data_IF_117902916997
#
_entry.id   IF_117902916997
#
_cell.length_a   1.000
_cell.length_b   1.000
_cell.length_c   1.000
_cell.angle_alpha   90.00
_cell.angle_beta   90.00
_cell.angle_gamma   90.00
#
_symmetry.space_group_name_H-M   'P 1'
#
loop_
_entity.id
_entity.type
_entity.pdbx_description
1 polymer ?
#
# COMPACT_ATOMS: atom_id res chain seq x y z
N UNK A 1 -11.33 -19.35 18.33
CA UNK A 1 -11.52 -17.16 18.30
C UNK A 1 -11.77 -17.61 16.10
N UNK A 2 -12.25 -17.15 15.19
CA UNK A 2 -12.55 -17.53 14.27
C UNK A 2 -10.90 -16.95 13.08
N UNK A 3 -10.52 -17.19 12.44
CA UNK A 3 -9.44 -16.78 11.78
C UNK A 3 -9.89 -15.78 10.76
N UNK A 4 -8.88 -14.66 10.77
CA UNK A 4 -9.51 -13.25 10.42
C UNK A 4 -8.68 -13.28 8.46
N UNK A 5 -9.60 -12.50 7.91
CA UNK A 5 -9.39 -12.79 6.34
C UNK A 5 -7.88 -12.53 6.00
N UNK A 6 -7.27 -11.58 6.31
CA UNK A 6 -5.35 -11.41 6.04
C UNK A 6 -4.61 -12.94 6.93
N UNK A 7 -5.32 -13.75 7.07
CA UNK A 7 -4.14 -14.39 7.83
C UNK A 7 -4.95 -15.92 7.16
N UNK A 8 -5.50 -15.72 6.50
CA UNK A 8 -6.08 -16.78 5.35
C UNK A 8 -5.70 -16.98 4.11
N UNK A 9 -5.08 -15.95 3.55
CA UNK A 9 -4.27 -16.45 2.62
C UNK A 9 -2.94 -16.66 2.56
N UNK A 10 -2.37 -17.70 1.73
CA UNK A 10 -1.23 -18.52 1.71
C UNK A 10 0.06 -17.93 1.68
N UNK A 11 0.69 -17.13 2.99
CA UNK A 11 2.09 -16.14 2.99
C UNK A 11 2.89 -17.13 2.06
N UNK A 12 2.99 -18.20 1.76
CA UNK A 12 4.24 -19.11 1.33
C UNK A 12 4.29 -18.65 -0.26
N UNK A 13 2.83 -18.45 -0.39
CA UNK A 13 2.93 -18.47 -2.34
C UNK A 13 2.26 -16.62 -2.56
N UNK A 14 2.47 -16.14 -1.76
CA UNK A 14 1.89 -14.49 -1.67
C UNK A 14 2.68 -13.69 -2.46
N UNK A 15 2.93 -13.42 -3.97
CA UNK A 15 3.79 -12.67 -4.79
C UNK A 15 3.28 -11.14 -4.13
N UNK A 16 4.43 -10.43 -4.77
CA UNK A 16 3.95 -8.72 -4.94
C UNK A 16 3.46 -8.31 -5.52
N UNK A 17 2.14 -7.62 -5.40
CA UNK A 17 0.91 -7.10 -6.30
C UNK A 17 0.15 -5.80 -5.42
N UNK A 18 -0.94 -5.93 -6.28
CA UNK A 18 -2.54 -5.20 -5.37
C UNK A 18 -3.41 -6.09 -5.85
N UNK A 19 -3.94 -6.33 -4.68
CA UNK A 19 -5.03 -7.12 -3.92
C UNK A 19 -5.96 -6.65 -3.30
N UNK A 20 -7.35 -7.19 -3.60
CA UNK A 20 -8.77 -6.68 -2.64
C UNK A 20 -8.32 -7.63 -1.62
N UNK A 21 -8.13 -6.96 -0.53
CA UNK A 21 -8.27 -7.78 0.62
C UNK A 21 -9.25 -8.05 1.10
N UNK A 22 -9.96 -6.96 1.39
CA UNK A 22 -11.67 -7.03 2.13
C UNK A 22 -12.19 -6.09 1.62
N UNK A 23 -13.46 -6.27 1.55
CA UNK A 23 -15.00 -5.17 1.56
C UNK A 23 -15.82 -5.21 2.56
N UNK A 24 -15.54 -4.29 3.17
CA UNK A 24 -16.57 -3.72 4.48
C UNK A 24 -17.82 -3.24 4.40
N UNK A 25 -19.14 -3.14 4.61
CA UNK A 25 -20.31 -2.86 4.27
C UNK A 25 -20.71 -2.24 5.29
N UNK A 26 -21.05 -1.23 6.04
CA UNK A 26 -22.08 -0.42 6.71
C UNK A 26 -23.31 -0.66 6.46
N UNK A 27 -24.46 -1.82 6.87
CA UNK A 27 -25.77 -1.68 6.88
C UNK A 27 -26.35 -0.53 7.08
N UNK A 28 -26.19 0.13 7.94
CA UNK A 28 -27.00 0.89 8.20
C UNK A 28 -27.32 1.96 7.29
N UNK A 29 -25.95 2.76 6.82
CA UNK A 29 -25.70 3.94 5.63
C UNK A 29 -25.75 3.29 4.30
N UNK A 30 -25.54 1.67 3.76
CA UNK A 30 -24.57 1.13 2.70
C UNK A 30 -23.66 1.44 2.40
N UNK A 31 -22.94 2.58 3.01
CA UNK A 31 -21.86 2.87 3.10
C UNK A 31 -20.66 1.32 2.29
N UNK A 32 -19.68 1.19 1.37
CA UNK A 32 -18.47 0.35 1.07
C UNK A 32 -17.29 0.71 1.09
N UNK A 33 -16.76 -0.16 1.98
CA UNK A 33 -15.15 0.33 1.96
C UNK A 33 -14.06 -0.83 1.29
N UNK A 34 -13.53 -0.99 -0.16
CA UNK A 34 -12.32 -1.83 0.07
C UNK A 34 -10.70 -1.44 0.56
N UNK A 35 -10.65 -2.35 1.34
CA UNK A 35 -8.95 -2.15 1.55
C UNK A 35 -8.50 -2.87 0.64
N UNK A 36 -6.93 -2.27 0.41
CA UNK A 36 -6.19 -3.20 -0.62
C UNK A 36 -4.93 -3.52 -0.12
N UNK A 37 -4.40 -4.87 -0.14
CA UNK A 37 -3.13 -5.13 -0.01
C UNK A 37 -2.25 -4.45 -1.32
N UNK A 38 -1.26 -3.49 -0.81
CA UNK A 38 -0.33 -3.26 -1.66
C UNK A 38 1.14 -3.66 -1.14
N UNK A 39 1.27 -5.11 -2.25
CA UNK A 39 2.09 -5.96 -1.63
C UNK A 39 3.33 -5.59 -2.49
N UNK A 40 4.34 -5.71 -1.41
CA UNK A 40 5.80 -4.88 -1.89
C UNK A 40 7.25 -6.27 -2.46
N UNK A 41 6.37 -7.10 -1.31
CA UNK A 41 8.22 -7.94 -0.91
C UNK A 41 7.28 -9.31 -0.93
N UNK A 42 7.90 -10.31 -1.17
CA UNK A 42 7.51 -11.78 -1.20
C UNK A 42 7.68 -12.16 0.25
N UNK A 43 6.76 -11.93 1.16
CA UNK A 43 6.23 -12.82 2.19
C UNK A 43 7.32 -13.74 2.66
N UNK A 44 8.26 -13.99 4.17
CA UNK A 44 9.04 -14.82 4.59
C UNK A 44 10.12 -15.25 3.09
N UNK A 45 10.03 -14.97 2.18
CA UNK A 45 11.25 -15.19 0.76
C UNK A 45 12.32 -14.27 0.40
N UNK A 46 12.11 -13.23 1.06
CA UNK A 46 13.48 -11.98 0.69
C UNK A 46 12.70 -10.81 2.20
N UNK A 47 14.13 -9.93 2.21
CA UNK A 47 14.05 -8.88 3.58
C UNK A 47 12.82 -7.96 2.92
N UNK A 48 12.48 -7.70 4.21
CA UNK A 48 11.36 -6.60 4.51
C UNK A 48 12.05 -5.36 4.59
N UNK A 49 11.33 -4.50 4.35
CA UNK A 49 11.73 -2.87 4.06
C UNK A 49 12.17 -2.09 5.42
N UNK A 50 12.89 -1.68 5.60
CA UNK A 50 13.08 -1.12 6.67
C UNK A 50 12.20 -0.10 7.27
N UNK A 51 12.21 0.42 8.93
CA UNK A 51 11.37 1.17 9.25
C UNK A 51 11.25 2.51 9.04
N UNK A 52 12.28 3.38 8.26
CA UNK A 52 12.59 4.19 7.83
C UNK A 52 12.28 4.78 6.51
N UNK A 53 12.31 3.18 5.70
CA UNK A 53 11.88 3.67 4.33
C UNK A 53 10.35 3.46 4.49
N UNK A 54 9.53 2.73 5.27
CA UNK A 54 8.35 2.61 5.51
C UNK A 54 7.71 3.74 5.65
N UNK A 55 8.13 4.24 6.85
CA UNK A 55 7.93 5.78 7.09
C UNK A 55 7.86 6.72 5.85
N UNK A 56 8.74 7.09 5.69
CA UNK A 56 8.92 7.79 4.18
C UNK A 56 8.31 7.55 3.23
N UNK A 57 7.46 6.33 3.12
CA UNK A 57 7.02 6.11 1.72
C UNK A 57 5.12 5.85 2.43
N UNK A 58 5.04 6.31 3.54
CA UNK A 58 4.12 6.18 4.34
C UNK A 58 3.55 7.72 3.73
N UNK A 59 4.54 8.59 4.84
CA UNK A 59 4.36 9.94 4.24
C UNK A 59 4.02 10.72 2.84
N UNK A 60 4.91 10.65 1.68
CA UNK A 60 4.86 10.23 0.65
C UNK A 60 3.58 10.04 0.14
N UNK A 61 3.61 8.73 0.51
CA UNK A 61 2.08 8.38 -0.39
C UNK A 61 0.75 8.82 0.39
N UNK A 62 0.51 9.02 1.37
CA UNK A 62 -0.50 10.06 2.21
C UNK A 62 -1.02 11.12 1.32
N UNK A 63 0.37 11.80 1.79
CA UNK A 63 0.67 13.62 0.52
C UNK A 63 0.20 13.29 -0.39
N UNK A 64 0.70 12.58 -1.07
CA UNK A 64 0.10 12.21 -2.76
C UNK A 64 -1.31 11.82 -2.69
N UNK A 65 -1.55 11.12 -2.26
CA UNK A 65 -2.99 10.72 -1.86
C UNK A 65 -4.00 11.45 -1.93
N UNK A 66 -3.67 12.69 -0.75
CA UNK A 66 -4.56 13.44 -0.23
C UNK A 66 -4.83 14.87 -0.97
N UNK A 67 -3.83 14.85 -1.97
CA UNK A 67 -3.70 15.58 -3.06
C UNK A 67 -4.00 15.51 -4.88
N UNK A 68 -4.59 14.06 -4.94
CA UNK A 68 -4.55 13.72 -6.00
C UNK A 68 -6.56 13.89 -6.32
N UNK A 69 -6.41 14.70 -7.58
CA UNK A 69 -7.90 15.67 -7.73
C UNK A 69 -8.79 14.65 -7.86
N UNK A 70 -8.80 13.19 -8.31
CA UNK A 70 -9.83 12.33 -8.42
C UNK A 70 -10.31 11.46 -7.46
N UNK A 71 -8.60 10.89 -6.30
CA UNK A 71 -9.07 10.29 -5.42
C UNK A 71 -9.11 10.58 -3.67
N UNK A 72 -8.67 12.20 -3.77
CA UNK A 72 -8.40 12.69 -2.25
C UNK A 72 -9.68 12.74 -1.27
N UNK A 73 -11.07 12.97 -1.88
CA UNK A 73 -11.94 12.41 -0.75
C UNK A 73 -12.91 10.79 -0.69
N UNK A 74 -11.94 10.06 -1.74
CA UNK A 74 -12.47 8.48 -1.62
C UNK A 74 -11.35 8.20 -0.76
N UNK A 75 -10.11 8.33 -0.79
CA UNK A 75 -9.50 7.72 0.35
C UNK A 75 -9.36 8.12 1.93
N UNK A 76 -9.45 6.77 2.33
CA UNK A 76 -9.40 7.19 3.66
C UNK A 76 -8.33 7.03 4.91
N UNK A 77 -7.50 5.59 4.65
CA UNK A 77 -6.53 5.58 4.59
C UNK A 77 -5.10 4.74 3.90
N UNK A 78 -3.72 5.26 4.30
CA UNK A 78 -2.79 4.75 3.69
C UNK A 78 -1.80 4.48 4.77
N UNK A 79 -1.17 3.22 4.53
CA UNK A 79 -0.19 3.19 5.83
C UNK A 79 0.50 1.77 5.81
N UNK A 80 1.68 1.49 6.56
CA UNK A 80 2.12 0.33 6.48
C UNK A 80 1.78 -1.23 7.24
N UNK A 81 2.11 -2.00 6.65
CA UNK A 81 1.22 -3.27 7.60
C UNK A 81 2.64 -3.74 8.68
N UNK A 82 2.57 -4.07 9.64
CA UNK A 82 3.34 -4.54 10.45
C UNK A 82 4.16 -5.56 10.57
N UNK A 83 4.15 -6.46 9.20
CA UNK A 83 5.02 -7.15 8.99
C UNK A 83 6.11 -6.37 7.79
N UNK A 84 5.78 -5.52 7.36
CA UNK A 84 6.77 -4.39 6.64
C UNK A 84 7.04 -4.70 5.47
N UNK A 85 6.21 -5.97 4.29
CA UNK A 85 6.08 -6.36 3.45
C UNK A 85 5.06 -5.50 2.61
N UNK A 86 4.42 -4.52 2.72
CA UNK A 86 3.99 -3.73 2.05
C UNK A 86 2.77 -2.71 2.73
N UNK A 87 2.01 -2.31 1.77
CA UNK A 87 1.01 -1.37 2.60
C UNK A 87 -0.61 -1.44 2.32
N UNK A 88 -1.23 -1.07 3.49
CA UNK A 88 -2.70 -0.75 2.43
C UNK A 88 -2.84 0.57 2.16
N UNK A 89 -4.07 0.41 1.11
CA UNK A 89 -4.81 1.35 0.62
C UNK A 89 -6.22 1.18 1.26
N UNK A 90 -7.23 2.15 1.97
CA UNK A 90 -8.36 2.00 2.14
C UNK A 90 -9.30 3.36 1.40
N UNK A 91 -9.94 2.77 0.90
CA UNK A 91 -10.78 3.66 -0.16
C UNK A 91 -12.41 3.20 -0.14
N UNK A 92 -13.60 4.08 -0.18
CA UNK A 92 -14.52 3.76 -0.23
C UNK A 92 -15.28 3.44 -1.45
N UNK A 93 -16.13 3.07 -1.86
CA UNK A 93 -16.81 2.21 -2.98
C UNK A 93 -16.73 0.41 -3.05
N UNK A 94 -17.26 -0.13 -3.98
CA UNK A 94 -16.85 -1.68 -4.33
C UNK A 94 -15.83 -1.22 -5.18
N UNK A 95 -14.71 -1.73 -4.86
CA UNK A 95 -13.37 -1.67 -5.81
C UNK A 95 -12.60 -2.54 -6.41
N UNK A 96 -12.24 -2.69 -7.35
CA UNK A 96 -11.48 -4.29 -7.75
C UNK A 96 -9.97 -3.19 -7.80
N UNK A 97 -9.09 -4.21 -7.68
CA UNK A 97 -7.53 -4.19 -8.14
C UNK A 97 -7.36 -3.10 -9.16
N UNK A 98 -8.19 -3.31 -10.51
CA UNK A 98 -8.14 -2.30 -11.42
C UNK A 98 -8.09 -1.02 -11.68
N UNK A 99 -9.25 -0.87 -10.47
CA UNK A 99 -9.80 0.35 -10.25
C UNK A 99 -8.64 1.52 -9.63
N UNK A 100 -7.74 0.81 -9.16
CA UNK A 100 -6.78 1.53 -8.12
C UNK A 100 -5.14 1.32 -8.83
N UNK A 101 -5.00 0.75 -10.02
CA UNK A 101 -3.60 0.31 -10.44
C UNK A 101 -2.99 1.29 -11.02
N UNK A 102 -3.81 2.18 -11.41
CA UNK A 102 -3.00 3.40 -12.33
C UNK A 102 -3.40 4.47 -11.22
N UNK A 103 -4.03 4.64 -9.85
CA UNK A 103 -3.26 5.50 -8.63
C UNK A 103 -2.08 5.00 -8.52
N UNK A 104 -2.29 3.47 -7.76
CA UNK A 104 -0.84 3.03 -7.12
C UNK A 104 0.64 3.23 -8.52
N UNK A 105 0.12 2.78 -9.08
CA UNK A 105 1.31 3.20 -9.99
C UNK A 105 1.84 4.93 -10.14
N UNK A 106 1.14 5.83 -10.61
CA UNK A 106 1.09 7.95 -10.12
C UNK A 106 1.95 7.48 -8.91
N UNK A 107 1.34 7.12 -7.89
CA UNK A 107 1.85 7.30 -6.25
C UNK A 107 3.43 6.64 -6.08
N UNK A 108 3.62 5.55 -6.74
CA UNK A 108 4.96 5.46 -6.81
C UNK A 108 5.48 5.80 -7.59
N UNK A 109 5.23 5.93 -8.91
CA UNK A 109 6.33 7.09 -9.68
C UNK A 109 6.43 8.34 -8.89
N UNK A 110 5.17 9.22 -8.30
CA UNK A 110 5.69 10.28 -7.59
C UNK A 110 7.13 10.06 -6.19
N UNK A 111 6.72 8.79 -5.80
CA UNK A 111 7.88 8.51 -4.52
C UNK A 111 9.61 8.23 -5.03
N UNK A 112 9.67 7.81 -6.42
CA UNK A 112 10.90 7.30 -7.11
C UNK A 112 11.02 8.58 -7.60
N UNK A 113 10.50 9.85 -7.75
CA UNK A 113 11.22 11.04 -8.55
C UNK A 113 11.06 12.17 -7.44
N UNK A 114 10.74 11.71 -6.50
CA UNK A 114 10.70 12.33 -5.43
C UNK A 114 12.22 13.86 -4.99
N UNK A 115 12.13 14.78 -4.94
CA UNK A 115 13.38 15.51 -4.14
C UNK A 115 12.59 16.42 -3.28
N UNK A 116 13.53 16.66 -2.47
CA UNK A 116 13.32 17.52 -1.51
C UNK A 116 13.22 17.04 -0.20
N UNK A 117 12.48 18.19 1.07
CA UNK A 117 12.56 17.39 2.58
C UNK A 117 10.75 16.29 2.68
N UNK A 118 10.71 15.23 2.89
CA UNK A 118 9.77 14.61 3.18
C UNK A 118 8.46 15.70 3.77
N UNK A 119 7.43 15.26 3.01
CA UNK A 119 6.24 16.25 4.02
C UNK A 119 6.04 15.99 5.52
N UNK A 120 5.57 16.53 5.93
CA UNK A 120 5.44 16.24 7.40
C UNK A 120 6.68 15.61 8.47
N UNK A 121 7.86 15.63 8.04
CA UNK A 121 9.67 15.16 8.35
C UNK A 121 9.65 16.36 9.54
N UNK A 122 9.11 16.70 10.26
CA UNK A 122 9.44 17.84 11.22
C UNK A 122 9.17 17.49 12.59
N UNK A 123 9.54 17.88 14.01
CA UNK A 123 9.12 17.80 15.07
C UNK A 123 7.64 18.20 15.65
N UNK A 124 7.11 19.26 15.01
CA UNK A 124 5.85 19.61 14.87
C UNK A 124 4.38 19.11 14.38
N UNK A 125 4.58 17.92 13.33
CA UNK A 125 4.00 17.39 12.35
C UNK A 125 4.15 15.75 12.44
N UNK A 126 5.17 15.37 12.94
CA UNK A 126 5.76 13.97 13.23
C UNK A 126 6.56 13.57 14.33
N UNK A 127 5.28 12.59 15.33
CA UNK A 127 6.00 11.79 16.23
C UNK A 127 7.35 11.40 16.65
N UNK A 128 8.03 11.05 15.31
CA UNK A 128 9.23 10.71 14.91
C UNK A 128 10.28 10.92 13.87
N UNK A 129 10.34 12.12 13.36
CA UNK A 129 10.32 12.83 12.23
C UNK A 129 11.76 12.35 11.73
N UNK A 130 12.66 11.72 12.90
CA UNK A 130 13.74 11.86 12.39
C UNK A 130 14.00 10.16 11.94
N UNK A 131 13.41 9.41 11.81
CA UNK A 131 13.09 8.10 11.12
C UNK A 131 11.95 7.73 9.86
N UNK A 132 13.19 8.54 9.40
CA UNK A 132 12.77 8.75 7.57
C UNK A 132 14.29 8.53 6.50
N UNK A 133 13.78 7.54 5.54
CA UNK A 133 15.19 7.29 4.85
C UNK A 133 14.74 7.31 3.38
N UNK A 134 14.91 8.65 2.43
CA UNK A 134 14.11 9.04 1.08
C UNK A 134 14.89 7.99 0.41
N UNK A 135 16.07 7.43 0.40
CA UNK A 135 17.11 7.08 -0.82
C UNK A 135 16.31 6.03 -0.56
N UNK A 136 16.14 5.10 0.37
CA UNK A 136 15.58 3.70 0.63
C UNK A 136 14.13 3.57 0.14
N UNK A 137 13.32 4.68 0.35
CA UNK A 137 11.99 4.61 -0.26
C UNK A 137 11.86 4.94 -1.76
N UNK A 138 12.85 5.44 -2.60
CA UNK A 138 12.89 5.53 -3.48
C UNK A 138 13.60 4.44 -4.33
N UNK A 139 14.67 4.04 -3.72
CA UNK A 139 14.61 1.79 -4.02
C UNK A 139 13.79 1.41 -4.22
N UNK A 140 12.44 1.28 -2.92
CA UNK A 140 11.57 0.07 -3.07
C UNK A 140 10.63 0.68 -4.03
N UNK A 141 10.29 2.21 -4.22
CA UNK A 141 9.40 2.55 -5.08
C UNK A 141 9.82 1.75 -6.40
N UNK A 142 10.98 2.35 -6.71
CA UNK A 142 11.77 1.74 -8.15
C UNK A 142 11.31 0.38 -8.55
N UNK A 143 11.36 -0.31 -7.48
CA UNK A 143 11.40 -1.73 -7.46
C UNK A 143 10.13 -2.05 -7.54
N UNK A 144 9.37 -1.83 -6.92
CA UNK A 144 7.65 -2.26 -7.21
C UNK A 144 7.32 -1.99 -8.22
N UNK A 145 8.00 -0.61 -8.66
CA UNK A 145 7.16 -0.28 -10.29
C UNK A 145 8.09 -1.28 -11.19
N UNK A 146 9.11 -1.50 -11.26
CA UNK A 146 9.49 -2.32 -12.57
C UNK A 146 9.04 -3.70 -12.33
N UNK A 147 8.72 -4.20 -10.92
CA UNK A 147 9.24 -5.53 -10.98
C UNK A 147 7.37 -6.45 -10.79
N UNK A 148 6.22 -5.37 -10.68
CA UNK A 148 4.88 -5.27 -10.73
C UNK A 148 4.12 -4.90 -11.30
N UNK A 149 4.58 -3.00 -10.52
CA UNK A 149 3.15 -2.39 -11.21
C UNK A 149 3.29 -2.31 -12.88
N UNK A 150 4.45 -2.28 -13.34
CA UNK A 150 4.83 -2.22 -14.65
C UNK A 150 4.49 -3.35 -15.62
N UNK A 151 4.59 -4.36 -15.20
CA UNK A 151 4.01 -5.84 -15.52
C UNK A 151 2.62 -6.55 -14.52
N UNK A 152 2.22 -5.79 -14.31
CA UNK A 152 0.50 -6.29 -13.18
C UNK A 152 -0.27 -7.03 -14.24
N UNK A 153 -1.05 -8.35 -13.77
CA UNK A 153 -1.43 -9.01 -14.11
C UNK A 153 -2.35 -9.98 -13.33
N UNK A 154 -2.96 -10.55 -13.08
CA UNK A 154 -4.05 -11.37 -12.94
C UNK A 154 -3.60 -11.91 -12.02
N UNK A 155 -1.84 -13.13 -11.79
CA UNK A 155 -1.41 -13.12 -11.07
C UNK A 155 -1.29 -12.12 -9.64
N UNK A 156 -1.17 -11.12 -9.88
CA UNK A 156 -0.53 -9.65 -9.41
C UNK A 156 -2.10 -9.02 -8.73
N UNK A 157 -3.17 -9.36 -8.79
CA UNK A 157 -4.15 -9.09 -8.52
C UNK A 157 -5.34 -9.82 -7.88
N UNK A 158 -4.85 -10.82 -8.06
CA UNK A 158 -5.49 -11.90 -7.17
C UNK A 158 -5.23 -12.63 -6.38
N UNK A 159 -5.57 -13.01 -5.02
CA UNK A 159 -4.51 -13.75 -4.25
C UNK A 159 -4.61 -14.97 -4.75
N UNK A 160 -3.30 -15.74 -4.35
CA UNK A 160 -3.47 -17.51 -4.54
C UNK A 160 -4.67 -18.13 -3.41
N UNK A 161 -4.69 -19.30 -3.69
CA UNK A 161 -5.57 -20.30 -2.76
C UNK A 161 -5.52 -19.95 -1.27
N UNK A 162 -6.59 -19.77 -0.51
CA UNK A 162 -6.67 -19.74 0.79
C UNK A 162 -6.36 -20.84 2.14
N UNK A 163 -5.91 -20.37 3.13
CA UNK A 163 -5.59 -21.75 3.81
C UNK A 163 -6.79 -22.10 4.75
N UNK A 164 -7.17 -23.70 4.48
CA UNK A 164 -8.36 -24.11 5.26
C UNK A 164 -8.18 -24.20 6.95
#
# INVERSE_FOLDING_TARGET
>A
MERIASFSVDHRLLEPGVYVSRRDADEATGCVTTTFDLRMTEPNREPVMDTAAVHAIEHLGATFLRNDPEWSSRVIYFGPMGCRTGFYLVAFGTLESADVADLVHRMFAFIREFEGEIPGAKPEECGNYHDNDLPQAKWWARRYLANTLDVLDDAHTHYPALLD
#
